data_IF_892479139676
#
_entry.id   IF_892479139676
#
_cell.length_a   1.000
_cell.length_b   1.000
_cell.length_c   1.000
_cell.angle_alpha   90.00
_cell.angle_beta   90.00
_cell.angle_gamma   90.00
#
_symmetry.space_group_name_H-M   'P 1'
#
loop_
_entity.id
_entity.type
_entity.pdbx_description
1 polymer ?
#
# COMPACT_ATOMS: atom_id res chain seq x y z
N UNK A 1 -8.93 -2.43 16.62
CA UNK A 1 -10.12 -3.89 15.62
C UNK A 1 -11.27 -2.70 16.20
N UNK A 2 -12.36 -2.24 15.06
CA UNK A 2 -13.24 -2.11 15.18
C UNK A 2 -14.51 -3.04 15.18
N UNK A 3 -15.86 -3.30 15.96
CA UNK A 3 -16.57 -3.88 16.54
C UNK A 3 -16.88 -4.72 14.83
N UNK A 4 -17.28 -3.60 13.55
CA UNK A 4 -18.10 -4.26 12.75
C UNK A 4 -16.93 -5.57 12.12
N UNK A 5 -15.74 -5.48 12.26
CA UNK A 5 -14.43 -5.98 11.66
C UNK A 5 -14.58 -7.28 12.30
N UNK A 6 -15.07 -7.15 13.80
CA UNK A 6 -14.93 -8.31 14.52
C UNK A 6 -16.78 -9.65 14.35
N UNK A 7 -17.63 -9.02 13.99
CA UNK A 7 -18.76 -9.38 13.33
C UNK A 7 -18.40 -9.80 12.20
N UNK A 8 -17.95 -9.01 11.15
CA UNK A 8 -17.69 -9.87 10.03
C UNK A 8 -16.85 -10.96 9.70
N UNK A 9 -15.97 -10.74 10.75
CA UNK A 9 -15.47 -12.41 10.98
C UNK A 9 -16.21 -13.44 11.71
N UNK A 10 -17.33 -12.94 12.29
CA UNK A 10 -17.91 -14.09 13.38
C UNK A 10 -19.38 -14.04 11.82
N UNK A 11 -19.62 -13.93 11.09
CA UNK A 11 -20.36 -13.88 9.75
C UNK A 11 -20.57 -15.42 9.32
N UNK A 12 -21.88 -15.98 9.73
CA UNK A 12 -21.70 -17.32 8.82
C UNK A 12 -21.72 -16.82 6.91
N UNK A 13 -21.87 -15.28 6.77
CA UNK A 13 -21.08 -15.39 5.56
C UNK A 13 -20.36 -15.01 5.31
N UNK A 14 -19.36 -15.96 4.24
CA UNK A 14 -17.70 -16.03 4.19
C UNK A 14 -17.52 -15.68 2.57
N UNK A 15 -18.58 -15.11 2.18
CA UNK A 15 -18.59 -14.56 0.91
C UNK A 15 -17.71 -13.52 0.87
N UNK A 16 -16.19 -13.68 0.41
CA UNK A 16 -14.95 -12.53 -0.11
C UNK A 16 -15.30 -11.89 -1.14
N UNK A 17 -14.82 -10.93 -1.48
CA UNK A 17 -14.60 -10.24 -2.60
C UNK A 17 -14.75 -10.55 -3.34
N UNK A 18 -15.60 -10.37 -4.56
CA UNK A 18 -15.51 -11.05 -5.85
C UNK A 18 -14.63 -10.36 -7.42
N UNK A 19 -14.09 -11.12 -7.34
CA UNK A 19 -13.01 -11.09 -8.55
C UNK A 19 -14.24 -10.18 -9.92
N UNK A 20 -13.37 -9.18 -10.60
CA UNK A 20 -14.19 -8.11 -11.22
C UNK A 20 -13.16 -7.91 -13.00
N UNK A 21 -11.97 -8.60 -12.63
CA UNK A 21 -10.54 -8.85 -13.88
C UNK A 21 -9.96 -9.38 -14.19
N UNK A 22 -9.47 -9.97 -14.70
CA UNK A 22 -8.61 -11.57 -15.28
C UNK A 22 -7.75 -11.03 -14.22
N UNK A 23 -7.36 -10.23 -13.68
CA UNK A 23 -6.13 -10.46 -12.33
C UNK A 23 -6.72 -10.89 -11.02
N UNK A 24 -7.83 -11.41 -11.36
CA UNK A 24 -8.20 -11.85 -9.83
C UNK A 24 -8.98 -10.94 -8.91
N UNK A 25 -9.01 -9.26 -9.33
CA UNK A 25 -9.02 -8.41 -8.16
C UNK A 25 -10.31 -7.74 -7.74
N UNK A 26 -10.94 -6.93 -6.98
CA UNK A 26 -12.18 -6.97 -6.74
C UNK A 26 -11.93 -5.65 -7.22
N UNK A 27 -13.86 -5.17 -7.17
CA UNK A 27 -13.96 -3.86 -7.99
C UNK A 27 -14.27 -3.15 -6.81
N UNK A 28 -13.80 -3.55 -5.58
CA UNK A 28 -13.12 -1.90 -4.08
C UNK A 28 -12.19 -1.46 -4.78
N UNK A 29 -11.64 -0.02 -4.27
CA UNK A 29 -11.59 0.93 -4.59
C UNK A 29 -10.38 1.19 -3.20
N UNK A 30 -9.09 2.10 -3.20
CA UNK A 30 -8.54 2.60 -2.06
C UNK A 30 -8.05 3.93 -2.44
N UNK A 31 -7.81 4.55 -1.40
CA UNK A 31 -7.37 6.24 -1.43
C UNK A 31 -6.48 6.21 -0.41
N UNK A 32 -5.28 6.46 -0.02
CA UNK A 32 -4.24 6.93 0.80
C UNK A 32 -3.57 8.62 0.65
N UNK A 33 -4.14 9.75 1.46
CA UNK A 33 -4.31 10.60 1.11
C UNK A 33 -3.33 11.12 2.65
N UNK A 34 -1.66 11.74 1.76
CA UNK A 34 -0.81 12.50 3.24
C UNK A 34 -0.92 13.57 3.09
N UNK A 35 -0.90 14.41 4.38
CA UNK A 35 -0.87 16.10 4.11
C UNK A 35 -0.03 16.47 4.94
N UNK A 36 1.13 16.53 4.54
CA UNK A 36 2.38 17.30 5.47
C UNK A 36 2.84 18.59 6.10
N UNK A 37 2.56 19.43 6.88
CA UNK A 37 2.45 20.62 6.93
C UNK A 37 3.93 20.76 7.25
N UNK A 38 5.28 21.71 6.99
CA UNK A 38 6.18 22.55 7.62
C UNK A 38 6.60 23.49 7.66
N UNK A 39 6.96 24.68 7.99
CA UNK A 39 7.45 26.04 8.53
C UNK A 39 6.47 26.84 7.51
N UNK A 40 4.75 26.59 7.14
CA UNK A 40 4.05 27.21 6.74
C UNK A 40 4.13 26.48 5.19
N UNK A 41 4.72 25.54 5.07
CA UNK A 41 4.84 25.16 3.81
C UNK A 41 3.69 23.81 3.60
N UNK A 42 3.09 23.13 3.03
CA UNK A 42 2.18 22.07 2.83
C UNK A 42 2.58 21.45 1.71
N UNK A 43 2.33 20.02 1.93
CA UNK A 43 2.77 19.22 0.88
C UNK A 43 1.71 18.05 0.93
N UNK A 44 1.60 17.20 0.00
CA UNK A 44 0.82 16.69 -0.59
C UNK A 44 0.61 15.38 -1.48
N UNK A 45 0.61 14.18 -1.01
CA UNK A 45 0.78 12.97 -1.52
C UNK A 45 -0.31 12.35 -1.89
N UNK A 46 -0.81 11.76 -2.46
CA UNK A 46 -1.98 10.69 -3.06
C UNK A 46 -1.93 9.35 -3.69
N UNK A 47 -1.89 8.10 -2.92
CA UNK A 47 -1.98 7.31 -3.57
C UNK A 47 -3.44 6.75 -3.81
N UNK A 48 -3.47 5.45 -5.35
CA UNK A 48 -4.84 5.27 -5.25
C UNK A 48 -4.54 3.77 -6.15
N UNK A 49 -6.12 3.20 -6.05
CA UNK A 49 -5.82 1.82 -6.83
C UNK A 49 -7.24 1.18 -6.82
N UNK A 50 -6.78 0.27 -7.26
CA UNK A 50 -8.25 -1.10 -7.32
C UNK A 50 -7.52 -2.12 -6.21
N UNK A 51 -8.49 -2.44 -5.32
CA UNK A 51 -8.17 -4.17 -4.33
C UNK A 51 -7.49 -3.52 -3.55
N UNK A 52 -7.65 -3.30 -2.53
CA UNK A 52 -6.10 -2.94 -1.45
C UNK A 52 -5.80 -3.82 -0.78
N UNK A 53 -6.51 -5.35 -0.98
CA UNK A 53 -6.02 -6.90 -0.94
C UNK A 53 -4.46 -7.07 -1.73
N UNK A 54 -5.10 -6.81 -2.99
CA UNK A 54 -4.42 -6.74 -4.23
C UNK A 54 -3.20 -6.62 -3.81
N UNK A 55 -2.86 -4.78 -4.04
CA UNK A 55 -1.89 -4.16 -4.01
C UNK A 55 -0.78 -4.41 -2.29
N UNK A 56 -1.17 -5.40 -1.46
CA UNK A 56 -0.65 -6.05 -0.83
C UNK A 56 0.60 -6.77 -1.16
N UNK A 57 0.33 -7.66 -1.55
CA UNK A 57 1.29 -8.72 -2.34
C UNK A 57 2.82 -7.81 -3.51
N UNK A 58 2.34 -6.95 -3.76
CA UNK A 58 3.32 -5.55 -4.53
C UNK A 58 4.24 -5.06 -3.67
N UNK A 59 3.80 -4.54 -2.42
CA UNK A 59 4.04 -4.14 -1.59
C UNK A 59 5.39 -4.80 -0.42
N UNK A 60 4.85 -6.07 -0.43
CA UNK A 60 5.33 -6.94 0.27
C UNK A 60 7.06 -7.37 -0.70
N UNK A 61 7.15 -7.94 -2.11
CA UNK A 61 7.74 -8.10 -2.83
C UNK A 61 8.69 -7.13 -2.59
N UNK A 62 8.19 -5.98 -3.16
CA UNK A 62 9.20 -4.83 -3.24
C UNK A 62 10.08 -4.29 -2.28
N UNK A 63 9.53 -4.53 -0.87
CA UNK A 63 10.07 -4.34 0.15
C UNK A 63 11.27 -5.84 0.31
N UNK A 64 10.92 -6.79 -0.09
CA UNK A 64 12.03 -8.04 0.47
C UNK A 64 12.82 -7.48 -0.83
N UNK A 65 12.38 -7.27 -2.01
CA UNK A 65 13.49 -7.06 -2.91
C UNK A 65 14.56 -6.32 -2.44
N UNK A 66 14.08 -4.80 -1.88
CA UNK A 66 15.00 -4.09 -1.27
C UNK A 66 15.99 -4.42 -0.43
N UNK A 67 15.35 -5.11 0.59
CA UNK A 67 16.14 -5.83 1.69
C UNK A 67 16.86 -6.93 1.11
N UNK A 68 16.84 -7.64 -0.30
CA UNK A 68 17.69 -8.16 -0.57
C UNK A 68 19.01 -7.87 -1.60
N UNK A 69 18.83 -7.09 -1.92
CA UNK A 69 19.38 -6.06 -2.80
C UNK A 69 20.23 -4.89 -2.42
N UNK A 70 20.11 -4.37 -1.21
CA UNK A 70 20.40 -3.40 -0.18
C UNK A 70 22.32 -3.46 0.40
N UNK A 71 23.17 -3.68 0.00
CA UNK A 71 24.43 -3.26 0.19
C UNK A 71 24.85 -2.94 1.76
N UNK A 72 24.13 -2.39 2.32
CA UNK A 72 23.67 -1.91 3.58
C UNK A 72 22.40 -1.98 4.74
N UNK A 73 21.60 -2.89 4.45
CA UNK A 73 20.74 -3.87 4.77
C UNK A 73 20.66 -3.77 6.05
N UNK A 74 19.70 -2.72 6.91
CA UNK A 74 19.96 -3.14 8.18
C UNK A 74 19.50 -4.87 8.83
N UNK A 75 20.01 -4.69 10.41
CA UNK A 75 20.03 -5.99 10.72
C UNK A 75 19.39 -6.33 11.58
N UNK A 76 18.43 -7.18 11.73
CA UNK A 76 17.12 -7.31 12.55
C UNK A 76 15.91 -7.15 11.87
N UNK A 77 15.11 -6.43 12.59
CA UNK A 77 14.06 -5.81 11.99
C UNK A 77 13.53 -4.46 11.92
N UNK A 78 12.95 -4.31 10.82
CA UNK A 78 12.63 -2.73 10.04
C UNK A 78 11.54 -2.82 9.56
N UNK A 79 10.68 -1.55 9.81
CA UNK A 79 9.55 -1.44 9.11
C UNK A 79 9.90 -0.72 7.35
N UNK A 80 8.84 -1.53 6.70
CA UNK A 80 8.88 -1.03 5.27
C UNK A 80 9.28 0.98 5.38
N UNK A 81 9.07 1.96 6.41
CA UNK A 81 8.79 3.29 6.59
C UNK A 81 10.01 3.34 6.78
N UNK A 82 10.91 2.56 7.38
CA UNK A 82 12.10 2.44 7.53
C UNK A 82 13.43 2.29 6.04
N UNK A 83 12.41 1.23 5.24
CA UNK A 83 13.14 1.68 4.40
C UNK A 83 13.65 2.84 3.48
N UNK A 84 14.75 2.89 3.17
CA UNK A 84 15.20 4.07 2.39
C UNK A 84 14.67 4.78 1.02
N UNK A 85 14.31 5.76 0.56
CA UNK A 85 14.09 6.22 -0.24
C UNK A 85 12.43 5.67 -0.89
N UNK A 86 11.74 6.13 0.04
CA UNK A 86 9.62 5.87 0.18
C UNK A 86 9.17 6.49 -1.27
N UNK A 87 10.06 7.50 -1.91
CA UNK A 87 9.34 7.89 -3.15
C UNK A 87 9.62 6.32 -4.25
N UNK A 88 10.65 6.36 -4.24
CA UNK A 88 11.64 5.34 -5.47
C UNK A 88 10.46 4.10 -4.97
N UNK A 89 9.72 3.44 -3.88
CA UNK A 89 9.59 2.38 -3.37
C UNK A 89 8.11 2.17 -3.73
N UNK A 90 7.24 3.68 -3.49
CA UNK A 90 6.14 3.58 -4.34
C UNK A 90 6.14 4.14 -6.08
N UNK A 91 6.91 4.66 -6.56
CA UNK A 91 7.03 4.31 -8.23
C UNK A 91 7.37 3.50 -8.43
N UNK A 92 7.99 2.05 -7.82
CA UNK A 92 8.00 0.72 -8.27
C UNK A 92 6.54 0.06 -8.49
N UNK A 93 5.64 0.35 -8.05
CA UNK A 93 4.34 0.35 -7.95
C UNK A 93 3.50 0.84 -9.07
N UNK A 94 3.81 1.60 -9.52
CA UNK A 94 3.13 2.56 -10.95
C UNK A 94 3.50 1.65 -12.35
N UNK A 95 2.57 2.04 -12.92
CA UNK A 95 1.24 2.12 -13.24
C UNK A 95 0.33 0.84 -12.62
N UNK A 96 1.11 -0.25 -12.75
CA UNK A 96 0.54 -1.53 -12.46
C UNK A 96 -0.63 -2.03 -11.68
N UNK A 97 -0.03 -1.19 -10.47
CA UNK A 97 -0.66 -1.77 -9.01
C UNK A 97 -1.28 -0.26 -8.02
N UNK A 98 -0.72 0.75 -8.46
CA UNK A 98 -1.63 1.60 -7.92
C UNK A 98 -0.83 2.91 -9.00
N UNK A 99 -1.66 4.38 -8.58
CA UNK A 99 -1.28 5.58 -9.06
C UNK A 99 -0.45 6.41 -7.96
N UNK A 100 0.06 7.35 -8.35
CA UNK A 100 0.58 8.14 -7.55
C UNK A 100 0.59 9.50 -7.76
N UNK A 101 -0.20 10.65 -7.11
CA UNK A 101 0.22 11.83 -7.03
C UNK A 101 1.29 12.74 -5.85
N UNK A 102 2.00 13.31 -6.29
CA UNK A 102 2.79 14.72 -5.74
C UNK A 102 2.37 16.05 -5.58
N UNK A 103 1.54 16.82 -4.98
CA UNK A 103 1.69 18.02 -4.93
C UNK A 103 2.04 19.03 -4.40
N UNK A 104 2.19 20.42 -4.48
CA UNK A 104 3.07 21.07 -2.89
C UNK A 104 1.99 22.52 -2.84
#
# INVERSE_FOLDING_TARGET
>A
MTVSAVEDLRSADTSGPVAVDDSGRSAQTFLVEVVATRDGETRRAVASGQDIYAVTAPLVVEAACRVLTDPHRPSGVVTAGALADARGFLTALVPGHLTLDFTN
#
